data_IF_499760122555
#
_entry.id   IF_499760122555
#
_cell.length_a   1.000
_cell.length_b   1.000
_cell.length_c   1.000
_cell.angle_alpha   90.00
_cell.angle_beta   90.00
_cell.angle_gamma   90.00
#
_symmetry.space_group_name_H-M   'P 1'
#
loop_
_entity.id
_entity.type
_entity.pdbx_description
1 polymer ?
#
# COMPACT_ATOMS: atom_id res chain seq x y z
N UNK A 1 -6.23 25.01 14.70
CA UNK A 1 -5.10 23.34 14.27
C UNK A 1 -5.67 22.36 15.00
N UNK A 2 -5.95 21.59 14.20
CA UNK A 2 -6.67 20.55 15.10
C UNK A 2 -5.66 19.12 15.30
N UNK A 3 -5.42 18.67 16.09
CA UNK A 3 -4.88 17.81 16.86
C UNK A 3 -5.78 16.57 16.30
N UNK A 4 -6.24 16.14 15.62
CA UNK A 4 -7.22 15.22 15.36
C UNK A 4 -6.36 14.50 13.89
N UNK A 5 -5.80 15.09 13.15
CA UNK A 5 -4.79 14.83 12.06
C UNK A 5 -3.71 14.28 12.32
N UNK A 6 -3.24 14.38 14.16
CA UNK A 6 -1.85 13.92 14.57
C UNK A 6 -2.05 12.31 14.72
N UNK A 7 -1.67 11.18 13.85
CA UNK A 7 -1.77 10.36 14.32
C UNK A 7 -0.47 10.14 14.86
N UNK A 8 -0.78 8.63 15.71
CA UNK A 8 0.62 7.95 16.78
C UNK A 8 1.17 7.37 14.86
N UNK A 9 2.97 7.08 15.41
CA UNK A 9 2.95 5.69 14.50
C UNK A 9 2.19 4.58 14.43
N UNK A 10 1.48 4.30 16.05
CA UNK A 10 0.91 2.99 15.90
C UNK A 10 0.14 2.80 14.92
N UNK A 11 -0.60 4.06 14.76
CA UNK A 11 -2.00 4.38 13.70
C UNK A 11 -1.36 4.28 12.27
N UNK A 12 -0.78 4.98 12.32
CA UNK A 12 -0.10 4.96 11.12
C UNK A 12 0.59 3.27 10.15
N UNK A 13 0.93 3.00 11.13
CA UNK A 13 1.34 1.82 10.68
C UNK A 13 0.05 0.67 10.76
N UNK A 14 -0.80 0.65 11.37
CA UNK A 14 -2.12 0.23 11.17
C UNK A 14 -3.19 0.25 10.10
N UNK A 15 -2.94 1.55 9.76
CA UNK A 15 -3.18 1.90 8.55
C UNK A 15 -2.99 1.18 7.13
N UNK A 16 -1.44 1.06 7.41
CA UNK A 16 -0.83 0.22 5.85
C UNK A 16 -0.92 -1.00 6.41
N UNK A 17 -1.36 -1.76 7.68
CA UNK A 17 -1.18 -3.00 7.54
C UNK A 17 -3.17 -3.73 6.97
N UNK A 18 -3.79 -2.44 7.36
CA UNK A 18 -5.25 -2.30 6.72
C UNK A 18 -5.17 -2.32 5.54
N UNK A 19 -4.14 -2.00 4.68
CA UNK A 19 -4.29 -1.82 3.14
C UNK A 19 -3.34 -3.04 2.71
N UNK A 20 -2.60 -3.65 3.28
CA UNK A 20 -2.69 -4.83 2.98
C UNK A 20 -3.48 -5.91 3.26
N UNK A 21 -4.32 -5.67 4.52
CA UNK A 21 -5.61 -6.78 4.40
C UNK A 21 -6.28 -6.41 3.33
N UNK A 22 -6.89 -5.59 3.11
CA UNK A 22 -7.80 -5.21 2.07
C UNK A 22 -6.86 -5.79 0.22
N UNK A 23 -5.74 -5.76 0.21
CA UNK A 23 -5.09 -5.98 -0.89
C UNK A 23 -4.97 -7.35 -0.62
N UNK A 24 -5.21 -8.31 0.00
CA UNK A 24 -5.04 -9.99 0.45
C UNK A 24 -6.45 -9.83 0.05
N UNK A 25 -7.41 -9.64 0.17
CA UNK A 25 -9.02 -10.12 0.33
C UNK A 25 -8.75 -9.38 -1.51
N UNK A 26 -8.03 -9.17 -2.18
CA UNK A 26 -8.19 -8.65 -3.47
C UNK A 26 -9.82 -7.61 -3.48
N UNK A 27 -10.05 -6.41 -2.51
CA UNK A 27 -10.64 -5.54 -2.79
C UNK A 27 -9.82 -4.41 -3.10
N UNK A 28 -10.24 -3.79 -4.49
CA UNK A 28 -9.27 -2.98 -4.99
C UNK A 28 -10.27 -1.36 -4.25
N UNK A 29 -11.24 -1.32 -4.27
CA UNK A 29 -12.25 -0.50 -4.27
C UNK A 29 -11.99 -0.09 -2.65
N UNK A 30 -11.79 -1.35 -1.43
CA UNK A 30 -11.57 -1.43 -0.23
C UNK A 30 -10.20 -0.36 0.22
N UNK A 31 -9.09 -0.87 -0.70
CA UNK A 31 -7.68 -0.63 -0.39
C UNK A 31 -7.98 0.77 -0.72
N UNK A 32 -8.21 1.41 -1.95
CA UNK A 32 -8.22 2.71 -2.15
C UNK A 32 -9.10 3.39 -1.47
N UNK A 33 -9.96 2.85 -0.63
CA UNK A 33 -10.82 3.89 0.17
C UNK A 33 -9.87 4.29 1.16
N UNK A 34 -8.59 4.11 1.66
CA UNK A 34 -7.66 4.69 2.79
C UNK A 34 -6.62 5.45 1.49
N UNK A 35 -6.75 5.91 0.46
CA UNK A 35 -5.90 7.01 0.03
C UNK A 35 -7.04 7.85 -0.58
N UNK A 36 -5.88 8.96 -0.89
CA UNK A 36 -6.41 10.73 -0.72
C UNK A 36 -6.90 10.23 -2.76
N UNK A 37 -7.73 11.03 -2.99
CA UNK A 37 -8.34 11.47 -4.18
C UNK A 37 -7.44 11.63 -5.53
N UNK A 38 -5.72 11.93 -5.07
CA UNK A 38 -4.70 12.44 -5.93
C UNK A 38 -3.62 11.14 -5.22
N UNK A 39 -4.15 10.24 -4.87
CA UNK A 39 -3.06 9.57 -4.33
C UNK A 39 -2.55 8.78 -5.35
N UNK A 40 -1.08 7.92 -5.73
CA UNK A 40 -0.55 7.37 -6.63
C UNK A 40 0.48 6.25 -6.12
N UNK A 41 0.89 5.08 -7.13
CA UNK A 41 1.71 4.11 -6.33
C UNK A 41 3.07 4.49 -7.71
N UNK A 42 4.22 4.10 -7.12
CA UNK A 42 5.55 4.26 -7.82
C UNK A 42 6.24 3.24 -7.39
N UNK A 43 7.54 3.68 -8.64
CA UNK A 43 8.63 2.92 -7.96
C UNK A 43 9.45 3.95 -7.25
N UNK A 44 10.28 3.74 -6.32
CA UNK A 44 11.39 4.55 -5.56
C UNK A 44 11.89 5.60 -6.45
N UNK A 45 11.85 6.57 -6.25
CA UNK A 45 12.68 7.40 -6.81
C UNK A 45 12.53 6.83 -8.46
N UNK A 46 11.68 6.46 -8.99
CA UNK A 46 10.68 6.47 -10.27
C UNK A 46 9.80 6.70 -10.75
N UNK A 47 9.32 6.37 -11.97
CA UNK A 47 8.01 6.67 -12.38
C UNK A 47 7.12 5.92 -11.68
N UNK A 48 5.59 7.48 -12.02
CA UNK A 48 4.25 6.39 -11.34
C UNK A 48 3.91 5.89 -11.94
N UNK A 49 3.52 4.46 -11.39
CA UNK A 49 2.80 3.30 -11.91
C UNK A 49 1.32 3.30 -12.33
N UNK A 50 0.33 3.98 -10.94
CA UNK A 50 -0.95 3.51 -10.83
C UNK A 50 -1.17 5.29 -10.51
N UNK A 51 -1.44 6.13 -11.37
CA UNK A 51 -2.12 7.45 -11.27
C UNK A 51 -3.12 7.63 -10.56
N UNK A 52 -3.62 8.90 -9.23
CA UNK A 52 -4.51 8.78 -8.87
C UNK A 52 -5.53 7.46 -8.13
N UNK A 53 -6.37 7.92 -7.15
CA UNK A 53 -7.04 6.70 -6.60
C UNK A 53 -7.79 5.77 -7.66
N UNK A 54 -8.28 6.06 -8.50
CA UNK A 54 -9.28 5.76 -9.13
C UNK A 54 -7.77 4.79 -10.61
N UNK A 55 -7.07 5.58 -10.88
CA UNK A 55 -5.91 4.53 -11.23
C UNK A 55 -5.18 3.34 -10.65
N UNK A 56 -4.98 3.82 -9.44
CA UNK A 56 -4.55 2.82 -8.67
C UNK A 56 -5.58 1.38 -8.48
N UNK A 57 -6.90 1.47 -8.36
CA UNK A 57 -8.10 1.05 -8.22
C UNK A 57 -8.21 0.33 -9.31
N UNK A 58 -8.28 0.53 -10.69
CA UNK A 58 -8.29 -0.27 -12.30
C UNK A 58 -7.01 -0.69 -12.04
N UNK A 59 -6.06 -0.48 -11.76
CA UNK A 59 -4.61 -1.42 -11.99
C UNK A 59 -4.76 -2.04 -11.35
N UNK A 60 -4.83 -2.52 -9.70
CA UNK A 60 -5.08 -3.34 -8.60
C UNK A 60 -6.14 -4.03 -9.66
N UNK A 61 -7.13 -3.99 -9.74
CA UNK A 61 -8.07 -5.02 -10.10
C UNK A 61 -7.56 -5.92 -11.03
N UNK A 62 -7.18 -4.90 -12.19
CA UNK A 62 -6.45 -5.76 -13.11
C UNK A 62 -5.51 -6.91 -12.62
N UNK A 63 -4.46 -6.61 -11.65
CA UNK A 63 -3.85 -7.33 -11.41
C UNK A 63 -4.08 -8.53 -10.58
N UNK A 64 -5.44 -8.37 -9.61
CA UNK A 64 -5.73 -9.34 -9.03
C UNK A 64 -6.62 -10.46 -9.88
N UNK A 65 -7.31 -9.82 -10.87
CA UNK A 65 -8.08 -10.37 -11.92
C UNK A 65 -6.74 -11.43 -12.88
N UNK A 66 -5.86 -10.92 -12.97
CA UNK A 66 -4.68 -11.99 -13.43
C UNK A 66 -4.09 -13.14 -12.69
N UNK A 67 -4.00 -12.76 -11.26
CA UNK A 67 -3.11 -13.23 -10.12
C UNK A 67 -4.03 -13.39 -8.80
N UNK A 68 -5.25 -14.25 -8.82
CA UNK A 68 -6.52 -14.47 -8.08
C UNK A 68 -6.12 -15.18 -6.54
N UNK A 69 -4.87 -15.20 -6.43
CA UNK A 69 -3.95 -15.82 -5.49
C UNK A 69 -2.98 -15.35 -5.15
N UNK A 70 -2.57 -14.04 -5.65
CA UNK A 70 -2.04 -12.96 -4.81
C UNK A 70 -1.68 -13.27 -4.02
N UNK A 71 -0.43 -12.91 -2.72
CA UNK A 71 -0.57 -12.45 -1.34
C UNK A 71 0.59 -11.71 -0.81
N UNK A 72 0.50 -10.88 0.47
CA UNK A 72 1.13 -10.21 0.46
C UNK A 72 1.62 -10.64 1.73
N UNK A 73 2.93 -10.99 2.61
CA UNK A 73 3.32 -11.04 4.22
C UNK A 73 3.94 -10.29 4.28
N UNK A 74 3.67 -9.47 5.30
CA UNK A 74 4.20 -8.52 6.20
C UNK A 74 5.16 -9.40 7.43
N UNK A 75 6.44 -8.87 6.66
CA UNK A 75 7.56 -8.82 7.68
C UNK A 75 8.14 -8.40 8.68
N UNK A 76 8.31 -7.13 8.64
CA UNK A 76 8.57 -5.61 9.73
C UNK A 76 7.84 -4.44 8.89
N UNK A 77 7.37 -3.99 10.12
CA UNK A 77 6.75 -2.52 9.88
C UNK A 77 7.18 -1.40 10.49
N UNK A 78 8.22 -0.56 10.20
CA UNK A 78 8.80 0.86 10.79
C UNK A 78 7.52 2.19 10.88
N UNK A 79 7.52 3.15 11.47
CA UNK A 79 7.32 4.33 11.25
C UNK A 79 8.01 5.54 11.51
N UNK A 80 8.52 6.40 11.27
CA UNK A 80 9.77 7.47 11.31
C UNK A 80 9.36 8.52 10.81
N UNK A 81 8.83 9.49 11.93
CA UNK A 81 7.94 10.94 11.31
C UNK A 81 6.62 10.30 11.07
N UNK A 82 6.26 10.59 9.45
CA UNK A 82 4.91 10.53 9.32
C UNK A 82 4.92 9.47 7.95
N UNK A 83 6.16 8.57 7.94
CA UNK A 83 6.20 7.60 6.91
C UNK A 83 6.23 6.53 7.56
N UNK A 84 5.35 5.54 6.72
CA UNK A 84 5.33 4.26 7.18
C UNK A 84 6.44 3.01 6.47
N UNK A 85 7.22 2.29 7.12
CA UNK A 85 8.04 1.44 6.01
C UNK A 85 7.38 -0.24 6.44
N UNK A 86 6.98 -0.62 4.93
CA UNK A 86 6.71 -2.29 5.31
C UNK A 86 7.34 -2.86 4.55
N UNK A 87 8.19 -4.13 4.80
CA UNK A 87 9.05 -5.02 4.17
C UNK A 87 8.24 -6.09 4.35
N UNK A 88 7.90 -6.48 2.91
CA UNK A 88 7.27 -7.36 2.49
C UNK A 88 7.40 -8.43 1.39
N UNK A 89 6.91 -9.87 1.46
CA UNK A 89 6.80 -10.90 0.45
C UNK A 89 5.75 -10.95 -0.08
N UNK A 90 6.10 -11.25 -1.43
CA UNK A 90 5.22 -11.14 -2.14
C UNK A 90 5.02 -12.81 -3.03
N UNK A 91 3.72 -12.78 -3.19
CA UNK A 91 3.34 -14.28 -3.74
C UNK A 91 2.76 -14.62 -4.95
N UNK A 92 2.58 -14.43 -6.42
CA UNK A 92 1.57 -14.64 -7.42
C UNK A 92 0.73 -15.89 -7.10
N UNK A 93 1.30 -16.82 -6.48
CA UNK A 93 0.73 -18.13 -6.80
C UNK A 93 1.03 -18.64 -5.65
N UNK A 94 0.27 -19.56 -5.16
CA UNK A 94 0.91 -20.40 -3.76
C UNK A 94 2.24 -21.31 -3.68
N UNK A 95 2.27 -21.92 -5.05
CA UNK A 95 3.97 -22.68 -5.37
C UNK A 95 4.46 -21.89 -5.66
N UNK A 96 4.43 -20.41 -6.77
CA UNK A 96 4.90 -19.78 -7.11
C UNK A 96 6.17 -18.72 -6.53
N UNK A 97 7.12 -18.25 -7.16
CA UNK A 97 8.46 -18.09 -6.45
C UNK A 97 7.74 -16.83 -5.30
N UNK A 98 8.56 -16.32 -4.49
CA UNK A 98 8.52 -14.84 -4.38
C UNK A 98 9.68 -14.30 -4.03
N UNK A 99 9.53 -12.65 -4.27
CA UNK A 99 10.03 -11.66 -4.32
C UNK A 99 9.85 -10.83 -2.90
N UNK A 100 10.82 -9.96 -2.80
CA UNK A 100 10.56 -9.18 -1.21
C UNK A 100 10.46 -7.73 -1.81
N UNK A 101 9.86 -6.55 -1.61
CA UNK A 101 9.21 -5.11 -1.26
C UNK A 101 9.87 -4.35 -0.15
N UNK A 102 9.86 -3.30 -0.49
CA UNK A 102 10.51 -2.71 0.60
C UNK A 102 8.93 -1.55 0.10
N UNK A 103 7.53 -0.82 0.57
CA UNK A 103 6.67 -0.58 0.67
C UNK A 103 6.91 0.83 1.13
N UNK A 104 6.98 1.87 0.98
CA UNK A 104 6.79 3.12 1.51
C UNK A 104 5.45 4.28 1.31
N UNK A 105 5.18 3.98 2.40
CA UNK A 105 4.05 4.56 2.63
C UNK A 105 3.81 6.45 3.29
N UNK A 106 3.56 7.04 2.60
CA UNK A 106 3.13 8.85 2.88
C UNK A 106 2.10 9.24 2.63
N UNK A 107 1.98 10.03 4.25
CA UNK A 107 0.18 10.25 4.57
C UNK A 107 -0.03 11.63 4.51
N UNK A 108 -1.15 12.03 3.86
CA UNK A 108 -1.74 12.95 4.47
C UNK A 108 -2.85 13.25 5.19
N UNK A 109 -3.09 13.33 6.52
CA UNK A 109 -3.73 13.26 7.47
C UNK A 109 -4.04 12.07 7.76
N UNK A 110 -5.56 11.29 7.90
CA UNK A 110 -5.03 9.88 8.25
C UNK A 110 -5.57 9.43 6.67
N UNK A 111 -4.94 9.72 5.79
CA UNK A 111 -5.54 8.94 4.59
C UNK A 111 -3.89 8.89 3.74
N UNK A 112 -3.94 7.60 2.79
CA UNK A 112 -2.72 6.88 2.24
C UNK A 112 -2.34 8.02 0.87
N UNK A 113 -1.13 9.06 0.80
CA UNK A 113 -1.42 10.03 -0.31
C UNK A 113 -0.02 9.23 -1.62
N UNK A 114 0.81 8.39 -1.13
CA UNK A 114 1.51 7.64 -1.81
C UNK A 114 2.59 6.90 -1.51
N UNK A 115 1.95 5.22 -2.36
CA UNK A 115 2.96 4.40 -2.30
C UNK A 115 4.24 4.29 -3.06
N UNK A 116 5.84 3.67 -2.55
CA UNK A 116 6.56 3.31 -3.45
C UNK A 116 6.96 2.37 -3.12
N UNK A 117 7.17 1.56 -4.28
CA UNK A 117 7.98 0.24 -3.91
C UNK A 117 9.34 0.44 -3.88
N UNK A 118 10.60 -0.38 -2.98
CA UNK A 118 11.47 -1.10 -3.85
C UNK A 118 11.64 -2.71 -3.89
N UNK A 119 12.14 -3.19 -4.70
CA UNK A 119 12.82 -4.11 -5.49
C UNK A 119 13.55 -4.37 -5.22
#
# INVERSE_FOLDING_TARGET
>A
MSTDLLLTAEQRIAIAHEMIARYNAQDADAYVALMTPDACEAGYRGAVVREGREGTRAGLAAMFAQFPQNRVTIRDSKCVGETVVLHEAVSRAPDGEQFEVLAIYSFEGDKVSRVEFIR
#
